data_IF_260564485427
#
_entry.id   IF_260564485427
#
_cell.length_a   1.000
_cell.length_b   1.000
_cell.length_c   1.000
_cell.angle_alpha   90.00
_cell.angle_beta   90.00
_cell.angle_gamma   90.00
#
_symmetry.space_group_name_H-M   'P 1'
#
loop_
_entity.id
_entity.type
_entity.pdbx_description
1 polymer ?
#
# COMPACT_ATOMS: atom_id res chain seq x y z
N UNK A 1 -33.36 15.38 -26.79
CA UNK A 1 -34.08 13.99 -27.13
C UNK A 1 -35.04 13.69 -25.61
N UNK A 2 -35.69 14.03 -25.62
CA UNK A 2 -36.49 13.30 -24.75
C UNK A 2 -37.02 11.98 -24.50
N UNK A 3 -36.58 11.49 -23.63
CA UNK A 3 -36.72 9.83 -23.48
C UNK A 3 -37.72 9.68 -22.14
N UNK A 4 -38.89 9.52 -22.62
CA UNK A 4 -40.46 9.34 -21.72
C UNK A 4 -40.60 8.23 -21.34
N UNK A 5 -40.47 8.24 -19.92
CA UNK A 5 -40.53 7.35 -18.80
C UNK A 5 -41.79 6.39 -18.99
N UNK A 6 -42.29 6.46 -19.54
CA UNK A 6 -44.20 5.74 -19.06
C UNK A 6 -44.73 4.45 -19.50
N UNK A 7 -43.50 3.12 -20.25
CA UNK A 7 -44.20 2.33 -20.57
C UNK A 7 -43.32 0.99 -19.81
N UNK A 8 -42.80 1.23 -18.87
CA UNK A 8 -42.04 0.14 -18.09
C UNK A 8 -43.63 -1.37 -17.31
N UNK A 9 -44.76 -0.63 -16.56
CA UNK A 9 -45.99 -0.79 -16.10
C UNK A 9 -47.47 -0.48 -16.85
N UNK A 10 -47.41 -1.58 -17.67
CA UNK A 10 -48.94 -2.10 -18.40
C UNK A 10 -49.05 -3.48 -17.88
N UNK A 11 -49.50 -3.57 -16.41
CA UNK A 11 -49.93 -4.86 -15.99
C UNK A 11 -51.25 -4.82 -16.49
N UNK A 12 -51.72 -5.40 -17.30
CA UNK A 12 -52.68 -6.65 -17.18
C UNK A 12 -52.04 -8.24 -17.44
N UNK A 13 -51.84 -8.74 -15.77
CA UNK A 13 -51.96 -9.69 -15.48
C UNK A 13 -51.12 -10.37 -14.25
N UNK A 14 -52.22 -10.36 -13.50
CA UNK A 14 -51.59 -10.56 -11.75
C UNK A 14 -50.86 -11.86 -11.27
N UNK A 15 -50.11 -11.94 -11.92
CA UNK A 15 -48.41 -12.70 -11.58
C UNK A 15 -46.92 -12.79 -11.58
N UNK A 16 -46.74 -11.58 -13.06
CA UNK A 16 -45.85 -11.37 -13.34
C UNK A 16 -44.69 -10.46 -12.45
N UNK A 17 -43.68 -11.15 -11.29
CA UNK A 17 -42.84 -9.78 -10.95
C UNK A 17 -42.45 -8.83 -11.77
N UNK A 18 -42.61 -7.80 -11.57
CA UNK A 18 -42.19 -6.61 -12.79
C UNK A 18 -40.95 -6.40 -12.25
N UNK A 19 -40.06 -7.49 -12.86
CA UNK A 19 -38.31 -6.89 -13.09
C UNK A 19 -38.24 -5.63 -13.81
N UNK A 20 -37.61 -4.79 -12.58
CA UNK A 20 -37.24 -3.72 -13.05
C UNK A 20 -36.82 -2.97 -13.70
N UNK A 21 -37.51 -1.60 -14.37
CA UNK A 21 -37.38 -1.13 -15.71
C UNK A 21 -35.86 -0.95 -15.80
N UNK A 22 -34.99 -0.62 -17.05
CA UNK A 22 -33.91 -0.23 -17.26
C UNK A 22 -33.79 1.19 -16.99
N UNK A 23 -33.46 1.24 -15.52
CA UNK A 23 -33.09 2.65 -15.08
C UNK A 23 -31.92 2.97 -15.54
N UNK A 24 -31.07 4.02 -15.83
CA UNK A 24 -30.07 4.72 -16.51
C UNK A 24 -29.00 3.62 -15.58
N UNK A 25 -28.10 2.90 -15.56
CA UNK A 25 -26.97 2.45 -14.75
C UNK A 25 -26.29 3.74 -14.56
N UNK A 26 -25.76 4.31 -15.26
CA UNK A 26 -25.00 6.06 -15.40
C UNK A 26 -24.56 6.24 -14.09
N UNK A 27 -24.97 6.21 -13.25
CA UNK A 27 -25.05 6.57 -11.79
C UNK A 27 -24.41 5.38 -11.29
N UNK A 28 -24.25 4.08 -11.15
CA UNK A 28 -23.91 2.93 -10.85
C UNK A 28 -22.31 3.41 -11.94
N UNK A 29 -22.31 3.36 -12.75
CA UNK A 29 -20.88 3.68 -14.01
C UNK A 29 -20.00 4.81 -13.57
N UNK A 30 -20.45 6.14 -13.15
CA UNK A 30 -20.08 7.43 -12.43
C UNK A 30 -19.13 7.08 -11.40
N UNK A 31 -20.18 6.20 -10.16
CA UNK A 31 -20.09 5.30 -8.98
C UNK A 31 -18.45 4.88 -8.73
N UNK A 32 -18.79 3.80 -10.32
CA UNK A 32 -17.39 2.73 -10.22
C UNK A 32 -15.95 3.75 -10.50
N UNK A 33 -16.61 4.41 -11.86
CA UNK A 33 -15.27 5.44 -12.38
C UNK A 33 -15.03 5.89 -11.19
N UNK A 34 -15.30 6.69 -10.39
CA UNK A 34 -15.60 8.19 -9.26
C UNK A 34 -14.32 6.85 -8.31
N UNK A 35 -14.40 6.07 -7.89
CA UNK A 35 -14.33 5.10 -7.04
C UNK A 35 -12.83 4.48 -7.13
N UNK A 36 -12.73 4.07 -8.68
CA UNK A 36 -11.70 3.84 -9.28
C UNK A 36 -10.50 4.94 -9.36
N UNK A 37 -10.95 5.90 -9.55
CA UNK A 37 -9.73 7.11 -9.85
C UNK A 37 -9.46 7.76 -8.45
N UNK A 38 -9.80 7.43 -7.65
CA UNK A 38 -10.10 7.75 -6.08
C UNK A 38 -8.90 6.85 -5.19
N UNK A 39 -9.07 5.51 -5.82
CA UNK A 39 -8.03 4.36 -5.29
C UNK A 39 -6.99 4.34 -5.86
N UNK A 40 -6.85 4.63 -7.48
CA UNK A 40 -5.70 4.86 -7.83
C UNK A 40 -4.98 6.00 -8.01
N UNK A 41 -5.54 7.42 -7.80
CA UNK A 41 -4.62 8.36 -7.01
C UNK A 41 -4.07 8.62 -6.04
N UNK A 42 -4.96 7.35 -4.98
CA UNK A 42 -4.70 7.18 -3.64
C UNK A 42 -3.32 6.19 -3.49
N UNK A 43 -3.30 5.36 -4.54
CA UNK A 43 -2.04 4.14 -4.70
C UNK A 43 -0.76 4.72 -4.89
N UNK A 44 -1.13 6.12 -6.11
CA UNK A 44 -0.34 6.31 -6.84
C UNK A 44 0.99 7.63 -5.26
N UNK A 45 -0.19 8.10 -4.90
CA UNK A 45 0.07 8.86 -3.89
C UNK A 45 1.07 8.63 -2.90
N UNK A 46 0.26 7.60 -2.19
CA UNK A 46 1.11 6.65 -1.25
C UNK A 46 2.21 5.73 -1.44
N UNK A 47 2.28 5.70 -2.93
CA UNK A 47 3.41 5.21 -3.48
C UNK A 47 4.85 6.05 -4.37
N UNK A 48 4.31 7.14 -4.13
CA UNK A 48 5.49 8.39 -4.23
C UNK A 48 6.11 8.62 -2.97
N UNK A 49 4.73 9.11 -2.08
CA UNK A 49 5.67 9.27 -0.66
C UNK A 49 6.85 8.10 -0.16
N UNK A 50 6.54 7.10 -0.62
CA UNK A 50 8.05 6.72 -0.09
C UNK A 50 9.20 6.63 -1.12
N UNK A 51 9.08 7.42 -2.12
CA UNK A 51 10.66 8.34 -2.28
C UNK A 51 10.90 9.59 -1.96
N UNK A 52 9.97 10.35 -0.73
CA UNK A 52 10.44 11.38 -0.12
C UNK A 52 11.42 11.20 0.72
N UNK A 53 12.91 12.32 0.67
CA UNK A 53 13.43 12.84 1.53
C UNK A 53 13.39 14.10 1.93
N UNK A 54 14.36 14.36 3.05
CA UNK A 54 14.14 15.88 3.83
C UNK A 54 15.37 16.06 3.53
N UNK A 55 15.80 17.33 2.80
CA UNK A 55 16.97 18.15 2.79
C UNK A 55 16.64 19.26 3.62
N UNK A 56 17.86 19.75 4.64
CA UNK A 56 17.67 20.73 5.43
C UNK A 56 18.14 21.77 4.04
N UNK A 57 17.16 22.62 3.81
CA UNK A 57 16.68 23.97 3.30
C UNK A 57 16.98 25.16 3.89
N UNK A 58 18.14 26.01 4.12
CA UNK A 58 18.22 26.84 4.94
C UNK A 58 17.87 28.20 3.85
N UNK A 59 16.12 28.21 3.76
CA UNK A 59 15.49 29.75 3.32
C UNK A 59 15.90 30.57 4.11
N UNK A 60 16.20 31.85 3.14
CA UNK A 60 16.16 33.00 4.39
C UNK A 60 14.98 33.79 4.63
N UNK A 61 14.80 33.72 5.72
CA UNK A 61 13.43 34.72 6.06
C UNK A 61 12.95 35.45 5.71
N UNK A 62 11.95 35.85 5.08
CA UNK A 62 11.17 36.87 4.17
C UNK A 62 10.63 37.65 5.67
N UNK A 63 11.01 38.83 5.75
CA UNK A 63 10.81 39.65 6.57
C UNK A 63 9.75 40.84 5.68
N UNK A 64 8.40 40.98 5.67
CA UNK A 64 7.96 41.88 4.94
C UNK A 64 8.02 41.55 3.14
N UNK A 65 8.10 40.33 2.84
CA UNK A 65 8.17 40.21 1.34
C UNK A 65 9.49 40.31 0.85
N UNK A 66 10.66 40.65 1.55
CA UNK A 66 11.89 40.75 1.40
C UNK A 66 12.68 39.87 1.87
N UNK A 67 13.95 39.10 1.57
CA UNK A 67 14.78 37.99 2.14
C UNK A 67 15.52 39.31 3.41
N UNK A 68 15.73 38.93 4.47
CA UNK A 68 16.10 39.65 5.58
C UNK A 68 18.06 39.85 5.50
N UNK A 69 18.39 40.97 5.60
CA UNK A 69 19.74 41.59 5.40
C UNK A 69 20.87 40.66 6.52
N UNK A 70 20.22 40.58 7.57
CA UNK A 70 20.78 39.23 8.76
C UNK A 70 21.04 38.56 8.61
N UNK A 71 21.02 37.73 7.14
CA UNK A 71 21.31 35.95 7.19
C UNK A 71 20.57 34.84 8.00
N UNK A 72 19.63 35.53 8.26
CA UNK A 72 19.07 34.21 9.18
C UNK A 72 17.98 33.52 8.33
N UNK A 73 18.65 32.00 8.34
CA UNK A 73 17.97 30.81 7.61
C UNK A 73 17.17 30.55 8.80
N UNK A 74 15.89 30.10 7.94
CA UNK A 74 15.24 29.48 8.49
C UNK A 74 15.67 27.61 7.81
N UNK A 75 15.77 26.93 8.98
CA UNK A 75 16.12 25.55 8.93
C UNK A 75 14.52 24.79 8.21
N UNK A 76 14.49 24.69 7.18
CA UNK A 76 13.33 24.29 6.39
C UNK A 76 13.38 22.80 5.44
N UNK A 77 12.78 22.23 6.26
CA UNK A 77 13.07 20.41 6.03
C UNK A 77 11.86 20.86 4.32
N UNK A 78 12.73 20.90 3.61
CA UNK A 78 11.73 20.65 2.32
C UNK A 78 11.87 19.20 1.71
N UNK A 79 10.86 18.52 1.04
CA UNK A 79 10.56 17.29 0.38
C UNK A 79 11.22 16.97 -0.81
N UNK A 80 12.41 16.32 -0.82
CA UNK A 80 12.78 16.11 -2.12
C UNK A 80 12.20 14.82 -2.64
N UNK A 81 12.50 14.75 -4.27
CA UNK A 81 12.02 13.42 -4.52
C UNK A 81 12.96 12.60 -4.87
N UNK A 82 13.65 11.42 -4.92
CA UNK A 82 14.87 10.87 -5.05
C UNK A 82 14.70 9.56 -5.01
N UNK A 83 15.51 8.79 -6.36
CA UNK A 83 15.11 7.38 -6.00
C UNK A 83 16.37 6.78 -4.62
N UNK A 84 17.15 7.41 -4.57
CA UNK A 84 18.54 7.21 -3.41
C UNK A 84 17.16 7.61 -1.96
N UNK A 85 16.24 8.29 -1.89
CA UNK A 85 15.22 8.27 -0.44
C UNK A 85 14.38 7.05 -0.52
N UNK A 86 13.88 6.03 -1.31
CA UNK A 86 13.52 5.47 -1.10
C UNK A 86 13.54 4.13 -0.29
N UNK A 87 12.23 4.39 0.50
CA UNK A 87 11.66 3.12 1.75
C UNK A 87 10.61 2.62 1.34
N UNK A 88 10.24 1.61 1.33
CA UNK A 88 8.73 0.96 1.35
C UNK A 88 8.25 1.41 3.03
N UNK A 89 9.03 0.58 3.77
CA UNK A 89 8.23 0.88 4.98
C UNK A 89 9.03 1.88 6.14
N UNK A 90 8.29 2.90 6.44
CA UNK A 90 8.67 3.89 7.56
C UNK A 90 9.54 3.58 8.13
N UNK A 91 10.47 4.19 8.40
CA UNK A 91 11.81 3.70 9.17
C UNK A 91 11.18 3.68 10.91
N UNK A 92 10.18 4.49 11.00
CA UNK A 92 9.73 4.72 12.66
C UNK A 92 9.07 2.58 12.86
N UNK A 93 8.21 2.42 11.86
CA UNK A 93 8.12 1.30 11.71
C UNK A 93 8.78 0.12 11.35
N UNK A 94 9.66 0.13 10.76
CA UNK A 94 10.84 -0.91 10.47
C UNK A 94 11.32 -0.55 12.00
N UNK A 95 11.97 -0.12 12.73
CA UNK A 95 12.46 -0.26 14.25
C UNK A 95 11.33 -1.10 14.99
N UNK A 96 10.34 -0.80 14.88
CA UNK A 96 9.13 -1.57 15.95
C UNK A 96 8.95 -3.02 15.04
N UNK A 97 9.41 -3.51 14.28
CA UNK A 97 9.11 -4.86 13.69
C UNK A 97 10.14 -4.88 13.95
N UNK A 98 11.86 -4.74 13.73
CA UNK A 98 12.84 -5.09 14.68
C UNK A 98 13.09 -5.33 15.82
N UNK A 99 12.35 -5.24 16.85
CA UNK A 99 11.73 -5.07 18.19
C UNK A 99 10.55 -6.29 18.72
N UNK A 100 9.87 -6.91 17.63
CA UNK A 100 9.00 -7.52 17.66
C UNK A 100 9.31 -9.21 17.92
N UNK A 101 9.01 -9.97 18.99
CA UNK A 101 9.32 -11.44 19.65
C UNK A 101 9.42 -12.13 18.42
N UNK A 102 7.92 -12.20 17.49
CA UNK A 102 7.58 -12.94 16.35
C UNK A 102 8.40 -12.89 15.05
N UNK A 103 8.99 -11.77 14.63
CA UNK A 103 10.55 -11.76 13.72
C UNK A 103 11.59 -12.04 14.33
N UNK A 104 11.90 -11.90 15.25
CA UNK A 104 13.52 -12.84 16.29
C UNK A 104 12.45 -14.47 16.60
N UNK A 105 13.78 -15.42 16.35
CA UNK A 105 13.71 -16.19 16.94
C UNK A 105 13.39 -16.58 18.19
N UNK A 106 12.54 -17.24 18.90
CA UNK A 106 12.08 -17.39 20.71
C UNK A 106 13.48 -17.93 21.05
N UNK A 107 13.61 -16.73 22.22
CA UNK A 107 15.46 -17.08 22.49
C UNK A 107 15.30 -18.44 23.19
N UNK A 108 14.54 -19.60 23.85
CA UNK A 108 14.85 -20.94 23.86
C UNK A 108 15.39 -21.65 22.68
N UNK A 109 14.94 -21.60 21.46
CA UNK A 109 15.67 -21.99 20.29
C UNK A 109 16.54 -20.91 19.75
N UNK A 110 16.84 -19.94 20.09
CA UNK A 110 17.93 -19.08 19.53
C UNK A 110 19.08 -19.90 20.45
N UNK A 111 18.96 -19.90 22.27
CA UNK A 111 19.87 -20.46 23.13
C UNK A 111 20.31 -21.85 22.17
N UNK A 112 18.88 -23.07 21.91
CA UNK A 112 19.64 -24.29 21.30
C UNK A 112 20.20 -24.09 19.99
N UNK A 113 19.87 -23.31 19.31
CA UNK A 113 20.23 -23.63 17.68
C UNK A 113 21.88 -22.65 18.10
N UNK A 114 22.54 -22.12 19.41
CA UNK A 114 23.86 -21.66 19.44
C UNK A 114 24.30 -23.22 20.06
N UNK A 115 23.90 -23.69 20.83
CA UNK A 115 24.59 -24.27 21.45
C UNK A 115 24.68 -25.84 20.32
N UNK A 116 23.73 -26.13 19.41
CA UNK A 116 23.85 -27.14 18.44
C UNK A 116 25.10 -26.93 17.19
N UNK A 117 25.13 -25.34 17.43
CA UNK A 117 25.79 -25.25 16.38
C UNK A 117 27.41 -25.03 17.14
N UNK A 118 27.53 -24.50 18.40
CA UNK A 118 28.67 -25.23 18.92
C UNK A 118 28.99 -26.24 19.51
N UNK A 119 28.43 -27.37 19.23
CA UNK A 119 28.34 -28.80 19.06
C UNK A 119 29.10 -29.20 18.30
N UNK A 120 28.21 -28.59 16.55
CA UNK A 120 28.85 -28.63 15.25
C UNK A 120 29.86 -28.25 15.34
N UNK A 121 31.09 -27.33 16.33
CA UNK A 121 32.17 -27.12 16.08
C UNK A 121 32.68 -25.77 15.64
N UNK A 122 31.56 -25.06 15.45
CA UNK A 122 31.14 -23.38 15.26
C UNK A 122 31.63 -22.89 16.58
N UNK A 123 32.72 -21.38 16.33
CA UNK A 123 32.97 -20.66 16.94
C UNK A 123 32.05 -19.27 16.83
N UNK A 124 31.48 -18.21 18.05
CA UNK A 124 30.91 -17.17 18.14
C UNK A 124 31.71 -16.16 19.03
N UNK A 125 31.48 -14.80 18.53
CA UNK A 125 32.26 -13.81 18.93
C UNK A 125 31.37 -13.06 19.26
N UNK A 126 31.08 -13.23 20.33
CA UNK A 126 29.55 -12.23 21.04
C UNK A 126 28.19 -12.31 20.81
N UNK A 127 27.40 -11.37 20.09
CA UNK A 127 25.99 -11.55 19.33
C UNK A 127 26.32 -11.95 17.86
N UNK A 128 27.38 -12.31 17.26
CA UNK A 128 27.93 -12.52 15.69
C UNK A 128 28.52 -13.79 15.91
N UNK A 129 27.95 -14.91 14.61
CA UNK A 129 28.62 -16.35 14.21
C UNK A 129 30.10 -15.40 13.38
N UNK A 130 31.21 -16.18 14.21
CA UNK A 130 32.46 -15.91 13.54
C UNK A 130 33.09 -16.55 12.70
N UNK A 131 32.34 -17.39 11.86
CA UNK A 131 32.84 -19.10 10.89
C UNK A 131 31.74 -19.46 10.13
N UNK A 132 30.55 -18.88 10.27
CA UNK A 132 29.79 -19.31 8.79
C UNK A 132 30.02 -18.83 7.77
N UNK A 133 29.73 -20.08 6.57
CA UNK A 133 29.86 -19.80 5.43
C UNK A 133 28.74 -18.67 5.40
N UNK A 134 29.23 -17.11 4.88
CA UNK A 134 28.43 -15.83 4.80
C UNK A 134 27.13 -16.25 3.61
N UNK A 135 26.57 -17.33 2.99
CA UNK A 135 25.74 -18.05 2.40
C UNK A 135 24.62 -18.14 3.84
N UNK A 136 25.02 -18.41 4.73
CA UNK A 136 23.62 -19.06 5.53
C UNK A 136 23.54 -18.04 7.16
N UNK A 137 24.52 -17.62 7.26
CA UNK A 137 24.29 -16.52 8.41
C UNK A 137 23.18 -15.11 7.64
N UNK A 138 23.70 -15.12 6.48
CA UNK A 138 22.65 -14.31 5.67
C UNK A 138 20.78 -14.69 5.63
N UNK A 139 20.87 -15.80 6.32
CA UNK A 139 19.29 -16.49 5.58
C UNK A 139 18.90 -16.92 6.93
N UNK A 140 19.81 -16.48 7.99
CA UNK A 140 19.04 -16.54 9.53
C UNK A 140 19.25 -15.33 10.39
N UNK A 141 19.43 -14.22 9.71
CA UNK A 141 19.73 -13.23 10.21
C UNK A 141 19.28 -11.52 10.00
N UNK A 142 19.08 -11.92 8.82
CA UNK A 142 17.68 -11.06 8.01
C UNK A 142 16.82 -11.51 7.73
N UNK A 143 15.79 -10.28 8.07
CA UNK A 143 13.77 -10.55 7.82
C UNK A 143 13.69 -10.30 6.54
N UNK A 144 14.48 -11.38 6.23
CA UNK A 144 13.87 -11.17 4.24
C UNK A 144 12.75 -11.00 3.76
N UNK A 145 11.93 -11.48 4.35
CA UNK A 145 10.27 -10.58 4.40
C UNK A 145 10.35 -9.53 4.14
N UNK A 146 11.04 -8.49 5.39
CA UNK A 146 10.77 -7.20 5.69
C UNK A 146 11.80 -6.52 4.61
N UNK A 147 12.93 -6.89 4.23
CA UNK A 147 13.90 -6.43 3.30
C UNK A 147 12.94 -6.53 1.67
N UNK A 148 12.48 -7.78 1.40
CA UNK A 148 11.77 -7.61 0.00
C UNK A 148 10.78 -7.07 0.24
N UNK A 149 9.79 -6.75 1.04
CA UNK A 149 8.50 -6.14 1.56
C UNK A 149 9.04 -4.38 1.09
N UNK A 150 10.02 -3.98 1.97
CA UNK A 150 10.79 -2.64 1.83
C UNK A 150 10.89 -2.18 0.25
N UNK A 151 11.54 -3.17 -0.38
CA UNK A 151 11.95 -3.18 -2.06
C UNK A 151 10.79 -2.98 -2.62
N UNK A 152 10.00 -3.74 -2.61
CA UNK A 152 9.08 -4.46 -3.47
C UNK A 152 7.60 -3.86 -3.22
N UNK A 153 7.42 -2.74 -1.77
CA UNK A 153 6.19 -2.01 -1.77
C UNK A 153 5.77 -1.02 -2.70
N UNK A 154 6.70 0.33 -3.15
CA UNK A 154 6.36 1.06 -3.60
C UNK A 154 6.72 1.07 -5.22
N UNK A 155 7.11 0.01 -5.99
CA UNK A 155 7.34 0.09 -7.24
C UNK A 155 5.89 -0.71 -7.51
N UNK A 156 5.34 -1.86 -6.58
CA UNK A 156 4.28 -2.67 -6.42
C UNK A 156 3.17 -1.65 -6.53
N UNK A 157 3.08 -0.09 -5.72
CA UNK A 157 1.58 0.61 -5.55
C UNK A 157 1.87 1.56 -6.75
N UNK A 158 2.54 1.77 -7.13
CA UNK A 158 2.89 3.00 -8.35
C UNK A 158 2.50 2.12 -9.31
N UNK A 159 2.77 0.82 -9.69
CA UNK A 159 2.55 -0.17 -11.01
C UNK A 159 1.27 -0.43 -11.19
N UNK A 160 0.66 -1.08 -9.96
CA UNK A 160 -0.46 -1.05 -9.65
C UNK A 160 -1.72 0.07 -9.66
N UNK A 161 -1.19 1.17 -9.09
CA UNK A 161 -2.07 2.26 -9.30
C UNK A 161 -2.41 3.14 -10.75
N UNK A 162 -0.71 2.71 -11.40
CA UNK A 162 -1.26 3.17 -13.12
C UNK A 162 -2.48 1.78 -13.80
N UNK A 163 -2.18 1.01 -13.41
CA UNK A 163 -3.11 -0.07 -14.05
C UNK A 163 -4.10 0.11 -13.96
N UNK A 164 -4.46 0.11 -12.17
CA UNK A 164 -6.09 0.54 -12.24
C UNK A 164 -6.62 1.81 -12.81
N UNK A 165 -5.63 3.12 -12.87
CA UNK A 165 -6.03 4.12 -13.92
C UNK A 165 -6.38 4.13 -15.12
N UNK A 166 -5.12 3.38 -15.61
CA UNK A 166 -5.33 2.56 -17.41
C UNK A 166 -6.58 2.04 -17.22
N UNK A 167 -7.34 0.95 -16.43
CA UNK A 167 -8.31 0.61 -16.58
C UNK A 167 -7.93 -1.25 -17.25
N UNK A 168 -6.55 -1.27 -17.58
CA UNK A 168 -6.36 -2.68 -17.68
C UNK A 168 -6.12 -4.03 -16.51
N UNK A 169 -7.37 -4.99 -17.34
CA UNK A 169 -7.83 -5.90 -16.90
C UNK A 169 -8.22 -5.32 -15.09
N UNK A 170 -8.82 -4.42 -14.82
CA UNK A 170 -9.50 -3.68 -13.88
C UNK A 170 -10.25 -4.90 -12.51
N UNK A 171 -10.39 -6.50 -13.02
CA UNK A 171 -10.91 -6.77 -11.92
C UNK A 171 -9.34 -7.35 -10.95
N UNK A 172 -8.74 -8.20 -11.30
CA UNK A 172 -7.48 -8.65 -11.06
C UNK A 172 -6.46 -7.45 -10.20
N UNK A 173 -6.38 -5.99 -10.90
CA UNK A 173 -5.70 -5.20 -10.55
C UNK A 173 -6.17 -4.67 -9.28
N UNK A 174 -7.59 -4.51 -9.04
CA UNK A 174 -8.09 -4.58 -7.65
C UNK A 174 -8.30 -5.27 -6.83
N UNK A 175 -8.01 -6.56 -7.38
CA UNK A 175 -8.25 -7.76 -6.03
C UNK A 175 -6.47 -8.05 -5.88
N UNK A 176 -5.60 -7.59 -6.30
CA UNK A 176 -3.93 -7.51 -5.99
C UNK A 176 -3.98 -6.31 -5.12
N UNK A 177 -4.48 -4.87 -5.34
CA UNK A 177 -4.11 -4.25 -4.83
C UNK A 177 -4.97 -4.16 -3.24
N UNK A 178 -6.14 -5.05 -3.59
CA UNK A 178 -6.88 -5.33 -2.10
C UNK A 178 -6.14 -6.92 -1.41
N UNK A 179 -5.23 -7.49 -1.78
CA UNK A 179 -4.16 -8.61 -1.42
C UNK A 179 -3.10 -7.62 -0.63
N UNK A 180 -2.49 -6.51 -1.28
CA UNK A 180 -1.74 -5.82 -0.77
C UNK A 180 -2.19 -4.78 0.62
N UNK A 181 -3.54 -4.88 0.69
CA UNK A 181 -3.62 -3.51 1.58
C UNK A 181 -4.24 -5.47 3.10
N UNK A 182 -3.99 -6.24 2.79
CA UNK A 182 -4.64 -7.52 3.77
C UNK A 182 -3.12 -7.61 4.54
N UNK A 183 -2.17 -7.62 3.57
CA UNK A 183 -1.00 -7.52 3.83
C UNK A 183 -0.15 -7.01 4.97
N UNK A 184 -0.64 -5.62 4.24
CA UNK A 184 -0.47 -4.42 5.05
C UNK A 184 -0.89 -4.62 6.38
N UNK A 185 -1.55 -5.01 6.65
CA UNK A 185 -2.64 -4.67 7.81
C UNK A 185 -1.97 -6.45 8.85
N UNK A 186 -1.84 -7.43 8.04
CA UNK A 186 -1.39 -8.57 9.08
C UNK A 186 0.18 -8.23 9.54
N UNK A 187 0.74 -6.90 8.83
CA UNK A 187 2.16 -6.27 9.22
C UNK A 187 1.65 -4.90 10.37
N UNK A 188 0.72 -4.19 10.26
CA UNK A 188 0.75 -3.27 11.32
C UNK A 188 -0.56 -3.85 12.54
N UNK A 189 -1.29 -5.33 12.42
CA UNK A 189 -1.86 -5.82 13.55
C UNK A 189 -0.18 -6.29 14.25
N UNK A 190 0.74 -7.02 14.09
CA UNK A 190 1.56 -7.60 14.38
C UNK A 190 2.51 -6.43 15.35
N UNK A 191 2.48 -4.92 15.46
CA UNK A 191 3.17 -3.96 15.86
C UNK A 191 2.17 -3.29 16.94
N UNK A 192 1.16 -4.12 16.84
CA UNK A 192 -0.08 -3.00 17.50
C UNK A 192 -0.79 -2.16 17.29
N UNK A 193 -0.27 -1.67 16.14
CA UNK A 193 -0.49 0.31 15.73
C UNK A 193 -2.10 0.16 15.01
N UNK A 194 -2.95 0.63 16.24
CA UNK A 194 -4.45 0.29 16.15
C UNK A 194 -4.70 1.82 14.70
N UNK A 195 -4.09 3.26 15.15
CA UNK A 195 -4.24 3.99 14.13
C UNK A 195 -4.28 3.57 12.55
N UNK A 196 -3.16 3.08 11.82
CA UNK A 196 -3.23 3.10 10.37
C UNK A 196 -3.60 1.16 10.61
N UNK A 197 -4.36 0.56 11.18
CA UNK A 197 -4.74 -0.61 10.80
C UNK A 197 -6.65 0.34 10.41
N UNK A 198 -6.96 0.70 11.59
CA UNK A 198 -8.21 1.45 11.40
C UNK A 198 -8.56 1.88 9.66
N UNK A 199 -7.32 3.10 9.69
CA UNK A 199 -7.36 4.01 8.30
C UNK A 199 -6.98 2.82 7.20
N UNK A 200 -6.39 1.54 7.24
CA UNK A 200 -6.36 0.96 5.89
C UNK A 200 -7.89 0.38 6.04
N UNK A 201 -8.29 -0.14 6.98
CA UNK A 201 -9.53 -0.98 6.57
C UNK A 201 -10.23 -0.46 6.18
N UNK A 202 -10.92 1.16 6.17
CA UNK A 202 -11.95 1.65 5.19
C UNK A 202 -11.43 1.99 4.19
N UNK A 203 -9.70 1.93 3.26
CA UNK A 203 -9.47 1.30 1.76
C UNK A 203 -10.00 0.18 1.67
N UNK A 204 -10.01 -1.12 2.38
CA UNK A 204 -10.21 -2.21 2.01
C UNK A 204 -11.74 -2.32 1.81
N UNK A 205 -12.35 -2.00 2.47
CA UNK A 205 -13.65 -1.96 1.95
C UNK A 205 -14.35 -0.95 0.41
N UNK A 206 -13.61 0.28 0.60
CA UNK A 206 -13.83 0.80 -0.86
C UNK A 206 -12.91 0.02 -1.54
N UNK A 207 -12.48 -0.99 -1.54
CA UNK A 207 -11.74 -1.70 -3.02
C UNK A 207 -12.38 -3.37 -3.08
N UNK A 208 -13.26 -3.86 -1.71
CA UNK A 208 -14.49 -4.74 -2.36
C UNK A 208 -15.79 -3.98 -2.75
N UNK A 209 -15.90 -2.47 -2.45
CA UNK A 209 -17.11 -2.02 -3.01
C UNK A 209 -16.42 -1.80 -4.65
N UNK A 210 -16.12 -1.42 -4.66
CA UNK A 210 -15.16 -1.09 -5.97
C UNK A 210 -14.88 -2.83 -7.19
N UNK A 211 -14.65 -3.59 -6.36
CA UNK A 211 -14.74 -5.03 -7.06
C UNK A 211 -16.01 -5.26 -7.44
N UNK A 212 -17.27 -4.88 -6.32
CA UNK A 212 -18.69 -5.26 -6.94
C UNK A 212 -19.44 -4.49 -8.10
N UNK A 213 -18.74 -3.27 -7.56
CA UNK A 213 -19.09 -2.30 -9.03
C UNK A 213 -18.29 -2.39 -10.30
N UNK A 214 -17.30 -3.09 -10.54
CA UNK A 214 -16.29 -3.12 -11.71
C UNK A 214 -17.41 -4.08 -12.58
N UNK A 215 -18.23 -4.77 -12.19
CA UNK A 215 -19.64 -5.13 -13.27
C UNK A 215 -20.16 -4.20 -14.08
N UNK A 216 -20.11 -3.15 -13.90
CA UNK A 216 -20.94 -1.74 -14.55
C UNK A 216 -20.07 -0.65 -14.88
N UNK A 217 -18.80 -1.31 -14.74
CA UNK A 217 -17.62 -0.54 -15.43
C UNK A 217 -17.64 -0.98 -16.84
N UNK A 218 -18.18 0.47 -17.99
CA UNK A 218 -18.00 0.25 -19.49
C UNK A 218 -16.90 0.51 -19.73
N UNK A 219 -15.75 1.00 -19.40
CA UNK A 219 -14.37 1.60 -19.57
C UNK A 219 -13.26 0.05 -19.78
N UNK A 220 -13.66 -0.50 -20.77
CA UNK A 220 -12.81 -1.47 -20.99
C UNK A 220 -12.12 -1.02 -22.28
N UNK A 221 -10.94 -0.57 -22.15
CA UNK A 221 -10.17 -0.66 -23.33
C UNK A 221 -9.45 -1.34 -24.75
N UNK A 222 -10.41 -2.55 -23.75
CA UNK A 222 -9.92 -3.71 -25.31
C UNK A 222 -11.43 -4.29 -24.93
N UNK A 223 -11.91 -4.79 -26.08
CA UNK A 223 -13.33 -4.94 -26.31
C UNK A 223 -13.02 -6.97 -25.74
N UNK A 224 -12.09 -7.43 -25.44
CA UNK A 224 -11.84 -8.68 -24.92
C UNK A 224 -11.10 -8.77 -24.11
N UNK A 225 -11.40 -9.76 -22.57
CA UNK A 225 -11.26 -9.06 -21.42
C UNK A 225 -11.95 -8.35 -19.89
#
# INVERSE_FOLDING_TARGET
>A
MTTDSTDCCKATDSTASCKACPGTDLGLFYGAFLLRIWLAVRTIQTGLEKYVGTVGSDQPVAIDGKPNGYGLTAATNLKEYALSHYHGVPEGLFKKFATEPLMRLPAPIETGIKECYKSLGGKFSGEKLADAPAAWAKFLEEPVMLNIYNVVLGPALLVLGFMILFGIASRTSLFLLGLLYISLTWGLILIKEDSGIAWLGIHMVLVVMALMLAKYNRLCLLKKW
#
